data_IF_602757896066
#
_entry.id   IF_602757896066
#
_cell.length_a   1.000
_cell.length_b   1.000
_cell.length_c   1.000
_cell.angle_alpha   90.00
_cell.angle_beta   90.00
_cell.angle_gamma   90.00
#
_symmetry.space_group_name_H-M   'P 1'
#
loop_
_entity.id
_entity.type
_entity.pdbx_description
1 polymer ?
#
# COMPACT_ATOMS: atom_id res chain seq x y z
N UNK A 1 -14.12 13.91 2.46
CA UNK A 1 -14.07 12.41 2.36
C UNK A 1 -15.03 11.36 3.14
N UNK A 2 -15.34 10.37 1.84
CA UNK A 2 -16.66 9.54 2.91
C UNK A 2 -16.19 8.61 3.39
N UNK A 3 -16.00 7.86 4.52
CA UNK A 3 -15.79 6.89 4.90
C UNK A 3 -16.78 5.96 5.21
N UNK A 4 -16.60 4.58 5.02
CA UNK A 4 -17.61 3.29 4.89
C UNK A 4 -17.35 2.41 6.25
N UNK A 5 -18.08 2.35 7.27
CA UNK A 5 -17.76 2.00 8.73
C UNK A 5 -18.44 0.11 7.66
N UNK A 6 -17.21 -0.70 8.00
CA UNK A 6 -17.85 -2.84 7.99
C UNK A 6 -18.53 -2.89 9.15
N UNK A 7 -19.08 -3.94 9.47
CA UNK A 7 -20.13 -4.20 10.44
C UNK A 7 -19.41 -5.35 10.82
N UNK A 8 -19.36 -6.14 12.20
CA UNK A 8 -18.96 -7.19 12.72
C UNK A 8 -19.28 -8.37 12.23
N UNK A 9 -20.16 -8.36 11.56
CA UNK A 9 -20.73 -9.39 10.82
C UNK A 9 -20.20 -9.87 9.23
N UNK A 10 -20.20 -8.51 8.55
CA UNK A 10 -19.86 -8.42 7.46
C UNK A 10 -17.69 -8.53 7.71
N UNK A 11 -17.47 -8.01 8.54
CA UNK A 11 -15.77 -8.34 8.91
C UNK A 11 -16.10 -10.27 8.91
N UNK A 12 -16.42 -10.53 9.82
CA UNK A 12 -16.42 -12.20 9.77
C UNK A 12 -16.80 -12.60 8.31
N UNK A 13 -17.17 -12.16 7.54
CA UNK A 13 -17.98 -13.19 6.60
C UNK A 13 -16.00 -12.41 5.34
N UNK A 14 -15.66 -11.26 5.55
CA UNK A 14 -14.63 -11.18 4.58
C UNK A 14 -13.55 -11.68 5.06
N UNK A 15 -13.18 -11.67 6.51
CA UNK A 15 -12.16 -12.48 6.85
C UNK A 15 -12.30 -14.37 7.15
N UNK A 16 -13.01 -14.59 7.24
CA UNK A 16 -13.10 -16.43 7.84
C UNK A 16 -12.76 -16.83 6.24
N UNK A 17 -12.57 -16.41 5.28
CA UNK A 17 -12.84 -16.81 3.58
C UNK A 17 -10.87 -17.26 3.95
N UNK A 18 -10.22 -16.45 4.09
CA UNK A 18 -8.80 -16.69 3.81
C UNK A 18 -8.34 -16.00 2.29
N UNK A 19 -9.18 -15.80 1.69
CA UNK A 19 -9.18 -15.29 -0.18
C UNK A 19 -9.48 -13.64 -0.26
N UNK A 20 -8.93 -12.89 -0.53
CA UNK A 20 -8.88 -12.36 -1.36
C UNK A 20 -10.64 -11.81 -1.80
N UNK A 21 -11.48 -11.08 -0.93
CA UNK A 21 -12.53 -10.50 -1.80
C UNK A 21 -12.78 -9.44 -2.60
N UNK A 22 -13.47 -9.72 -3.26
CA UNK A 22 -13.73 -8.01 -4.58
C UNK A 22 -15.09 -8.19 -3.84
N UNK A 23 -15.24 -6.38 -3.95
CA UNK A 23 -16.46 -5.76 -3.77
C UNK A 23 -17.10 -4.99 -5.15
N UNK A 24 -18.06 -5.61 -5.41
CA UNK A 24 -18.46 -5.78 -6.63
C UNK A 24 -20.01 -4.63 -6.52
N UNK A 25 -20.20 -3.43 -7.29
CA UNK A 25 -21.84 -3.20 -7.23
C UNK A 25 -22.62 -3.74 -7.74
N UNK A 26 -23.75 -3.63 -7.73
CA UNK A 26 -25.04 -4.15 -8.11
C UNK A 26 -25.12 -3.72 -10.04
N UNK A 27 -24.47 -3.53 -10.84
CA UNK A 27 -23.69 -3.38 -12.48
C UNK A 27 -22.54 -4.28 -12.49
N UNK A 28 -22.03 -4.54 -11.20
CA UNK A 28 -20.83 -5.89 -11.71
C UNK A 28 -19.26 -5.11 -11.78
N UNK A 29 -19.36 -3.67 -11.20
CA UNK A 29 -18.14 -2.87 -11.32
C UNK A 29 -17.32 -3.21 -9.96
N UNK A 30 -16.42 -3.52 -10.12
CA UNK A 30 -15.11 -3.53 -9.01
C UNK A 30 -14.98 -2.26 -8.12
N UNK A 31 -15.38 -2.08 -7.09
CA UNK A 31 -15.09 -1.15 -6.37
C UNK A 31 -14.15 -1.06 -5.57
N UNK A 32 -13.51 -2.45 -4.90
CA UNK A 32 -12.50 -2.32 -4.35
C UNK A 32 -11.94 -3.85 -4.19
N UNK A 33 -10.76 -4.16 -3.16
CA UNK A 33 -10.95 -6.03 -2.87
C UNK A 33 -10.00 -5.69 -1.70
N UNK A 34 -10.86 -6.46 -0.72
CA UNK A 34 -10.32 -6.66 1.10
C UNK A 34 -9.47 -7.46 0.99
N UNK A 35 -8.35 -7.57 1.50
CA UNK A 35 -7.08 -8.45 1.64
C UNK A 35 -7.66 -9.16 3.31
N UNK A 36 -7.51 -10.37 3.46
CA UNK A 36 -7.48 -10.72 4.66
C UNK A 36 -6.52 -10.31 5.44
N UNK A 37 -6.05 -10.42 6.86
CA UNK A 37 -4.99 -9.88 7.63
C UNK A 37 -4.15 -11.74 6.99
N UNK A 38 -3.24 -11.24 6.65
CA UNK A 38 -2.28 -12.37 6.32
C UNK A 38 -2.09 -11.98 7.76
N UNK A 39 -1.49 -13.52 8.55
CA UNK A 39 -0.91 -13.50 10.31
C UNK A 39 0.81 -12.33 9.92
N UNK A 40 0.79 -11.69 10.67
CA UNK A 40 1.81 -11.11 10.38
C UNK A 40 3.54 -11.54 10.15
N UNK A 41 3.07 -12.52 9.51
CA UNK A 41 4.61 -13.52 9.47
C UNK A 41 4.25 -13.76 7.96
N UNK A 42 3.11 -13.75 7.13
CA UNK A 42 3.05 -14.08 6.03
C UNK A 42 3.19 -13.13 5.12
N UNK A 43 4.45 -12.77 4.30
CA UNK A 43 4.88 -12.22 3.83
C UNK A 43 3.91 -11.44 2.29
N UNK A 44 4.28 -10.10 1.45
CA UNK A 44 3.02 -10.00 0.48
C UNK A 44 2.70 -11.04 -0.50
N UNK A 45 1.63 -11.00 -0.91
CA UNK A 45 0.76 -12.08 -1.66
C UNK A 45 1.93 -12.56 -2.80
N UNK A 46 1.64 -13.77 -3.09
CA UNK A 46 2.34 -14.33 -4.32
C UNK A 46 2.80 -13.82 -5.58
N UNK A 47 1.90 -13.33 -6.00
CA UNK A 47 1.31 -12.09 -7.16
C UNK A 47 1.31 -10.90 -7.22
N UNK A 48 1.95 -10.31 -6.01
CA UNK A 48 2.51 -8.71 -4.92
C UNK A 48 3.80 -8.48 -5.84
N UNK A 49 3.38 -7.60 -6.56
CA UNK A 49 4.91 -7.12 -7.59
C UNK A 49 4.77 -5.61 -6.72
N UNK A 50 6.19 -5.49 -6.07
CA UNK A 50 6.69 -4.30 -5.66
C UNK A 50 6.45 -3.41 -6.87
N UNK A 51 5.54 -2.03 -7.13
CA UNK A 51 6.08 -1.15 -8.29
C UNK A 51 7.36 -0.35 -7.84
N UNK A 52 7.94 -0.27 -6.83
CA UNK A 52 9.45 -0.09 -6.61
C UNK A 52 10.35 -1.09 -7.31
N UNK A 53 11.33 -0.74 -7.98
CA UNK A 53 12.17 -1.70 -8.26
C UNK A 53 12.95 -2.29 -6.66
N UNK A 54 13.19 -3.16 -6.85
CA UNK A 54 14.02 -3.81 -5.64
C UNK A 54 15.45 -2.88 -5.62
N UNK A 55 15.76 -1.90 -4.79
CA UNK A 55 17.44 -1.19 -4.55
C UNK A 55 18.41 -2.66 -4.97
N UNK A 56 19.17 -1.60 -5.33
CA UNK A 56 20.56 -2.66 -5.96
C UNK A 56 21.32 -2.56 -4.31
N UNK A 57 22.55 -3.97 -4.64
CA UNK A 57 23.14 -3.95 -3.17
C UNK A 57 23.91 -2.66 -3.15
N UNK A 58 24.30 -2.12 -4.21
CA UNK A 58 24.75 -0.83 -4.33
C UNK A 58 24.06 0.50 -4.14
N UNK A 59 22.71 0.70 -4.46
CA UNK A 59 21.88 1.60 -3.64
C UNK A 59 21.87 1.56 -1.92
N UNK A 60 21.41 -0.10 -1.74
CA UNK A 60 20.95 -0.07 -0.08
C UNK A 60 21.98 0.42 0.40
N UNK A 61 23.81 0.00 -0.21
CA UNK A 61 25.16 0.11 0.52
C UNK A 61 25.06 2.21 0.53
N UNK A 62 24.73 2.57 -0.48
CA UNK A 62 24.69 4.25 -0.85
C UNK A 62 23.92 4.80 0.10
N UNK A 63 22.34 4.08 0.17
CA UNK A 63 21.48 5.17 1.55
C UNK A 63 22.02 4.45 2.79
N UNK A 64 22.29 3.33 3.23
CA UNK A 64 22.67 3.36 4.38
C UNK A 64 24.42 4.03 4.86
N UNK A 65 25.60 4.37 3.99
CA UNK A 65 26.69 5.39 4.26
C UNK A 65 25.67 6.93 4.20
N UNK A 66 24.71 6.86 3.56
CA UNK A 66 24.26 8.30 3.37
C UNK A 66 23.99 9.15 4.58
N UNK A 67 24.77 9.87 4.64
CA UNK A 67 24.64 11.48 5.91
C UNK A 67 24.18 12.46 5.68
N UNK A 68 23.85 12.81 4.20
CA UNK A 68 23.44 13.67 3.67
C UNK A 68 22.16 14.50 4.40
N UNK A 69 21.94 15.95 4.04
CA UNK A 69 20.72 16.73 4.62
C UNK A 69 19.33 15.85 3.83
N UNK A 70 18.72 15.03 4.46
CA UNK A 70 17.24 14.67 4.02
C UNK A 70 16.70 16.38 4.20
N UNK A 71 15.95 16.49 2.42
CA UNK A 71 15.13 17.33 2.11
C UNK A 71 13.97 17.25 3.18
N UNK A 72 13.42 18.08 3.67
CA UNK A 72 12.16 18.39 4.97
C UNK A 72 10.62 18.12 3.57
N UNK A 73 9.67 17.46 4.16
CA UNK A 73 8.55 17.53 2.66
C UNK A 73 8.15 19.07 2.48
N UNK A 74 8.52 20.07 3.47
CA UNK A 74 8.11 21.09 2.72
C UNK A 74 9.02 21.64 1.97
N UNK A 75 9.86 21.87 2.31
CA UNK A 75 11.26 22.10 0.85
C UNK A 75 10.83 21.17 -0.33
N UNK A 76 10.45 19.97 0.03
CA UNK A 76 10.71 19.06 -1.51
C UNK A 76 9.14 20.11 -2.28
N UNK A 77 8.27 20.19 -1.12
CA UNK A 77 6.68 21.02 -1.71
C UNK A 77 6.88 22.26 -2.37
N UNK A 78 7.98 23.18 -1.74
CA UNK A 78 8.14 24.36 -2.40
C UNK A 78 9.13 24.85 -3.41
N UNK A 79 10.07 22.91 -4.03
CA UNK A 79 10.47 23.06 -5.13
C UNK A 79 9.50 22.86 -5.83
N UNK A 80 9.11 21.96 -5.92
CA UNK A 80 8.42 21.47 -6.84
C UNK A 80 6.57 22.46 -7.36
N UNK A 81 6.80 23.50 -6.60
CA UNK A 81 5.56 24.66 -6.75
C UNK A 81 6.56 26.07 -8.06
N UNK A 82 8.04 26.25 -7.44
CA UNK A 82 8.56 26.57 -8.17
C UNK A 82 9.38 26.53 -9.46
N UNK A 83 8.69 24.82 -9.76
CA UNK A 83 8.91 24.15 -11.41
C UNK A 83 7.88 24.31 -12.16
N UNK A 84 6.85 25.25 -12.03
CA UNK A 84 5.85 25.36 -13.02
C UNK A 84 5.86 26.93 -13.33
#
# INVERSE_FOLDING_TARGET
MVQITIDKAMREKLFATGEVVVLVDESGQVLGRVLPEAPSSAGPPADWVPITPVPSEEELKRLSEYDGPGISTDELLARLRDKK
#
